data_IF_436025296064
#
_entry.id   IF_436025296064
#
_cell.length_a   1.000
_cell.length_b   1.000
_cell.length_c   1.000
_cell.angle_alpha   90.00
_cell.angle_beta   90.00
_cell.angle_gamma   90.00
#
_symmetry.space_group_name_H-M   'P 1'
#
loop_
_entity.id
_entity.type
_entity.pdbx_description
1 polymer ?
#
# COMPACT_ATOMS: atom_id res chain seq x y z
N UNK A 1 -29.59 41.00 -66.01
CA UNK A 1 -29.92 39.98 -64.77
C UNK A 1 -31.44 39.92 -64.98
N UNK A 2 -31.97 39.06 -65.66
CA UNK A 2 -33.84 39.19 -65.42
C UNK A 2 -34.12 38.82 -63.87
N UNK A 3 -34.96 40.24 -63.91
CA UNK A 3 -35.26 40.47 -62.43
C UNK A 3 -35.97 39.26 -61.42
N UNK A 4 -36.53 38.28 -62.42
CA UNK A 4 -36.82 36.95 -61.66
C UNK A 4 -35.70 35.78 -61.42
N UNK A 5 -34.50 35.85 -61.52
CA UNK A 5 -33.29 34.94 -61.01
C UNK A 5 -32.47 35.85 -59.98
N UNK A 6 -32.84 36.95 -59.75
CA UNK A 6 -31.77 37.91 -58.32
C UNK A 6 -32.67 36.62 -57.65
N UNK A 7 -33.56 36.90 -57.25
CA UNK A 7 -34.53 36.10 -56.16
C UNK A 7 -34.04 34.53 -55.58
N UNK A 8 -34.05 34.33 -57.08
CA UNK A 8 -33.22 32.69 -56.96
C UNK A 8 -31.88 32.51 -56.42
N UNK A 9 -30.86 33.28 -57.22
CA UNK A 9 -29.47 33.26 -56.78
C UNK A 9 -29.62 33.75 -55.10
N UNK A 10 -29.98 34.35 -54.98
CA UNK A 10 -30.16 34.74 -52.86
C UNK A 10 -30.92 33.76 -52.49
N UNK A 11 -31.81 33.33 -52.84
CA UNK A 11 -32.33 31.82 -52.27
C UNK A 11 -31.10 30.43 -52.00
N UNK A 12 -30.25 30.30 -53.73
CA UNK A 12 -29.63 29.24 -53.38
C UNK A 12 -28.32 29.71 -52.53
N UNK A 13 -27.72 30.78 -52.54
CA UNK A 13 -26.94 31.39 -51.51
C UNK A 13 -27.44 31.18 -50.27
N UNK A 14 -28.25 31.53 -49.75
CA UNK A 14 -29.12 31.20 -48.49
C UNK A 14 -28.77 29.72 -48.36
N UNK A 15 -29.06 29.09 -49.24
CA UNK A 15 -29.18 27.41 -48.86
C UNK A 15 -27.70 26.72 -48.66
N UNK A 16 -27.26 27.38 -49.22
CA UNK A 16 -25.20 27.18 -49.41
C UNK A 16 -24.56 27.44 -47.99
N UNK A 17 -25.04 28.80 -47.65
CA UNK A 17 -24.74 29.18 -46.54
C UNK A 17 -25.68 28.36 -45.15
N UNK A 18 -26.41 28.15 -45.22
CA UNK A 18 -26.71 26.92 -44.57
C UNK A 18 -26.73 25.74 -44.13
N UNK A 19 -26.44 24.97 -45.48
CA UNK A 19 -25.54 23.83 -45.95
C UNK A 19 -24.00 23.62 -44.87
N UNK A 20 -23.21 25.04 -45.06
CA UNK A 20 -21.60 25.03 -44.76
C UNK A 20 -22.28 25.03 -43.57
N UNK A 21 -23.04 25.97 -42.89
CA UNK A 21 -23.03 26.08 -41.36
C UNK A 21 -23.67 24.97 -40.48
N UNK A 22 -24.50 24.23 -41.29
CA UNK A 22 -24.80 22.89 -40.74
C UNK A 22 -23.91 21.73 -40.48
N UNK A 23 -22.80 21.97 -41.34
CA UNK A 23 -21.58 20.72 -41.67
C UNK A 23 -20.20 21.58 -40.93
N UNK A 24 -20.35 22.84 -40.48
CA UNK A 24 -19.00 23.00 -40.21
C UNK A 24 -19.05 23.42 -38.56
N UNK A 25 -17.97 22.39 -37.61
CA UNK A 25 -16.66 22.36 -38.41
C UNK A 25 -17.25 20.62 -38.67
N UNK A 26 -16.49 20.30 -39.75
CA UNK A 26 -16.68 18.51 -40.28
C UNK A 26 -16.50 17.58 -39.66
N UNK A 27 -15.44 17.74 -38.62
CA UNK A 27 -14.09 16.95 -37.50
C UNK A 27 -15.57 16.59 -36.37
N UNK A 28 -16.36 17.35 -36.09
CA UNK A 28 -17.70 17.08 -34.69
C UNK A 28 -18.49 17.05 -35.32
N UNK A 29 -18.95 17.18 -36.04
CA UNK A 29 -20.61 17.21 -37.18
C UNK A 29 -20.49 16.03 -38.00
N UNK A 30 -19.55 15.14 -38.87
CA UNK A 30 -19.46 14.06 -38.99
C UNK A 30 -18.98 13.01 -38.37
N UNK A 31 -20.02 12.37 -37.43
CA UNK A 31 -19.80 11.21 -37.07
C UNK A 31 -19.01 9.65 -38.23
N UNK A 32 -17.97 9.42 -38.17
CA UNK A 32 -17.18 8.75 -39.15
C UNK A 32 -18.01 7.27 -38.62
N UNK A 33 -18.36 6.81 -39.63
CA UNK A 33 -18.75 5.05 -39.89
C UNK A 33 -18.17 4.10 -39.12
N UNK A 34 -18.42 2.99 -38.66
CA UNK A 34 -17.14 1.94 -38.41
C UNK A 34 -16.12 1.67 -39.58
N UNK A 35 -16.56 1.07 -40.96
CA UNK A 35 -15.89 1.00 -41.79
C UNK A 35 -14.93 2.25 -42.42
N UNK A 36 -14.90 3.24 -41.62
CA UNK A 36 -14.32 4.80 -42.05
C UNK A 36 -13.23 4.93 -40.28
N UNK A 37 -13.60 4.55 -39.34
CA UNK A 37 -13.33 4.82 -38.13
C UNK A 37 -12.37 3.35 -37.64
N UNK A 38 -12.94 2.08 -37.98
CA UNK A 38 -12.47 0.81 -37.70
C UNK A 38 -12.82 0.40 -36.09
N UNK A 39 -13.07 -0.05 -35.86
CA UNK A 39 -13.51 -1.03 -34.86
C UNK A 39 -13.27 -2.86 -34.39
N UNK A 40 -14.34 -3.05 -33.59
CA UNK A 40 -14.22 -4.56 -33.75
C UNK A 40 -15.83 -5.27 -33.20
N UNK A 41 -15.86 -6.01 -34.33
CA UNK A 41 -17.18 -6.93 -34.57
C UNK A 41 -17.19 -8.22 -33.50
N UNK A 42 -18.28 -8.15 -32.33
CA UNK A 42 -18.33 -9.42 -31.39
C UNK A 42 -19.30 -9.88 -31.82
N UNK A 43 -19.27 -11.29 -32.37
CA UNK A 43 -20.65 -11.97 -32.70
C UNK A 43 -20.80 -13.16 -31.44
N UNK A 44 -22.23 -13.11 -30.41
CA UNK A 44 -22.35 -13.63 -29.26
C UNK A 44 -23.76 -14.84 -30.21
N UNK A 45 -23.58 -15.69 -29.65
CA UNK A 45 -24.86 -16.77 -29.19
C UNK A 45 -25.01 -16.47 -27.97
N UNK A 46 -26.57 -16.88 -27.84
CA UNK A 46 -27.12 -16.51 -26.81
C UNK A 46 -27.47 -18.23 -26.59
N UNK A 47 -26.99 -18.20 -24.93
CA UNK A 47 -27.53 -19.95 -24.59
C UNK A 47 -29.47 -20.15 -24.25
N UNK A 48 -29.65 -20.81 -25.44
CA UNK A 48 -30.97 -21.51 -25.89
C UNK A 48 -31.51 -22.89 -25.59
N UNK A 49 -30.40 -23.60 -24.46
CA UNK A 49 -30.80 -24.82 -24.35
C UNK A 49 -32.20 -25.04 -23.76
N UNK A 50 -32.41 -24.45 -22.79
CA UNK A 50 -34.01 -24.70 -21.82
C UNK A 50 -35.12 -24.05 -22.63
N UNK A 51 -34.83 -23.21 -23.93
CA UNK A 51 -36.00 -22.65 -24.15
C UNK A 51 -36.79 -23.51 -25.33
N UNK A 52 -38.05 -23.34 -25.52
CA UNK A 52 -38.99 -23.56 -26.68
C UNK A 52 -38.71 -22.92 -27.60
N UNK A 53 -39.26 -23.49 -28.80
CA UNK A 53 -39.06 -22.67 -30.33
C UNK A 53 -39.59 -21.07 -30.64
N UNK A 54 -40.72 -21.42 -29.80
CA UNK A 54 -41.71 -19.64 -29.49
C UNK A 54 -40.90 -19.26 -28.74
N UNK A 55 -40.12 -19.24 -27.99
CA UNK A 55 -39.21 -18.66 -27.14
C UNK A 55 -37.92 -18.14 -27.57
N UNK A 56 -37.41 -18.84 -28.64
CA UNK A 56 -36.27 -18.45 -29.28
C UNK A 56 -36.68 -17.55 -30.10
N UNK A 57 -37.80 -16.86 -30.45
CA UNK A 57 -38.45 -16.79 -31.91
C UNK A 57 -38.04 -14.74 -31.32
N UNK A 58 -37.64 -14.32 -32.54
CA UNK A 58 -37.04 -12.78 -31.98
C UNK A 58 -36.40 -12.72 -30.26
N UNK A 59 -35.67 -13.66 -29.81
CA UNK A 59 -34.97 -13.66 -28.66
C UNK A 59 -34.19 -12.62 -28.80
N UNK A 60 -33.28 -12.46 -29.45
CA UNK A 60 -32.25 -11.96 -29.84
C UNK A 60 -32.20 -10.23 -29.84
N UNK A 61 -33.62 -9.78 -30.44
CA UNK A 61 -34.08 -8.16 -30.54
C UNK A 61 -34.52 -7.96 -29.45
N UNK A 62 -35.48 -8.90 -28.75
CA UNK A 62 -35.83 -8.10 -26.96
C UNK A 62 -34.98 -7.99 -26.16
N UNK A 63 -33.68 -8.97 -26.59
CA UNK A 63 -33.02 -8.57 -25.27
C UNK A 63 -31.85 -7.54 -25.76
N UNK A 64 -31.77 -7.15 -26.98
CA UNK A 64 -30.67 -5.60 -27.22
C UNK A 64 -31.01 -4.75 -26.36
N UNK A 65 -32.19 -3.99 -26.19
CA UNK A 65 -32.39 -2.92 -25.54
C UNK A 65 -32.30 -2.91 -23.89
N UNK A 66 -32.52 -4.38 -23.49
CA UNK A 66 -31.98 -4.60 -21.90
C UNK A 66 -30.28 -4.55 -22.30
N UNK A 67 -29.17 -5.26 -22.70
CA UNK A 67 -28.15 -5.08 -23.12
C UNK A 67 -27.68 -3.44 -23.43
N UNK A 68 -28.11 -2.86 -24.04
CA UNK A 68 -27.91 -1.67 -24.39
C UNK A 68 -28.01 -0.56 -23.35
N UNK A 69 -28.81 -0.71 -22.50
CA UNK A 69 -28.95 -0.11 -21.10
C UNK A 69 -27.51 -0.54 -20.45
N UNK A 70 -27.35 -1.33 -20.23
CA UNK A 70 -26.09 -2.21 -19.18
C UNK A 70 -24.87 -1.31 -20.08
N UNK A 71 -24.31 -1.64 -20.83
CA UNK A 71 -23.33 -1.53 -21.86
C UNK A 71 -22.72 -0.21 -21.97
N UNK A 72 -24.04 0.74 -22.87
CA UNK A 72 -23.89 1.77 -22.93
C UNK A 72 -24.93 2.91 -22.55
N UNK A 73 -25.61 2.63 -21.17
CA UNK A 73 -26.47 3.77 -20.67
C UNK A 73 -26.47 5.12 -20.90
N UNK A 74 -25.55 5.70 -21.31
CA UNK A 74 -25.86 6.94 -21.35
C UNK A 74 -25.30 7.37 -23.42
N UNK A 75 -24.96 6.45 -23.88
CA UNK A 75 -24.95 6.08 -25.48
C UNK A 75 -24.06 7.19 -25.89
N UNK A 76 -22.76 7.12 -24.91
CA UNK A 76 -20.98 7.86 -25.26
C UNK A 76 -20.49 6.72 -25.91
N UNK A 77 -20.50 5.15 -25.82
CA UNK A 77 -19.44 4.70 -26.44
C UNK A 77 -19.98 4.58 -27.69
N UNK A 78 -21.38 5.09 -28.55
CA UNK A 78 -21.83 4.57 -29.65
C UNK A 78 -21.85 3.09 -30.17
N UNK A 79 -22.34 2.73 -29.36
CA UNK A 79 -21.95 0.74 -29.51
C UNK A 79 -23.28 1.18 -30.45
N UNK A 80 -23.07 -0.26 -31.22
CA UNK A 80 -24.63 -0.28 -32.51
C UNK A 80 -24.38 -2.41 -31.93
N UNK A 81 -25.83 -2.74 -31.33
CA UNK A 81 -26.11 -3.93 -31.61
C UNK A 81 -26.99 -4.45 -32.83
N UNK A 82 -26.58 -5.46 -33.13
CA UNK A 82 -27.83 -5.93 -34.40
C UNK A 82 -28.43 -7.39 -34.25
N UNK A 83 -29.33 -7.57 -34.36
CA UNK A 83 -29.74 -8.94 -34.52
C UNK A 83 -29.49 -10.01 -35.55
N UNK A 84 -28.64 -11.09 -35.10
CA UNK A 84 -28.18 -11.92 -36.62
C UNK A 84 -28.82 -13.23 -35.84
N UNK A 85 -30.04 -12.96 -36.97
CA UNK A 85 -31.61 -14.31 -36.45
C UNK A 85 -31.69 -14.19 -34.98
N UNK A 86 -33.02 -15.22 -34.61
CA UNK A 86 -33.39 -15.39 -33.52
C UNK A 86 -32.51 -15.64 -32.18
N UNK A 87 -31.06 -15.57 -32.28
CA UNK A 87 -30.39 -16.40 -31.31
C UNK A 87 -28.41 -15.84 -31.22
N UNK A 88 -28.79 -14.86 -31.71
CA UNK A 88 -27.22 -14.26 -32.06
C UNK A 88 -27.54 -12.85 -32.17
N UNK A 89 -26.71 -12.38 -31.15
CA UNK A 89 -26.43 -10.72 -31.15
C UNK A 89 -24.88 -9.95 -31.54
N UNK A 90 -25.10 -9.38 -32.79
CA UNK A 90 -23.58 -8.65 -32.95
C UNK A 90 -23.30 -7.28 -32.25
N UNK A 91 -21.87 -7.14 -31.84
CA UNK A 91 -21.47 -5.58 -31.04
C UNK A 91 -21.02 -5.52 -31.95
N UNK A 92 -20.98 -4.14 -31.89
CA UNK A 92 -19.29 -3.34 -33.35
C UNK A 92 -19.52 -2.22 -32.02
N UNK A 93 -18.40 -2.21 -31.58
CA UNK A 93 -17.59 -1.56 -30.77
C UNK A 93 -16.62 -0.30 -31.62
N UNK A 94 -16.96 0.70 -31.80
CA UNK A 94 -16.43 1.86 -32.57
C UNK A 94 -15.18 1.65 -31.87
N UNK A 95 -13.69 2.00 -32.75
CA UNK A 95 -12.40 2.65 -32.23
C UNK A 95 -12.85 4.29 -31.33
N UNK A 96 -12.15 4.14 -30.50
CA UNK A 96 -12.09 5.14 -30.03
C UNK A 96 -12.06 6.40 -30.41
N UNK A 97 -12.69 8.06 -30.45
CA UNK A 97 -12.12 8.64 -30.76
C UNK A 97 -10.78 9.48 -30.91
N UNK A 98 -10.43 10.07 -31.56
CA UNK A 98 -8.66 10.54 -31.17
C UNK A 98 -9.15 11.40 -29.72
N UNK A 99 -10.10 12.06 -29.63
CA UNK A 99 -9.89 13.23 -28.13
C UNK A 99 -10.29 12.34 -27.11
N UNK A 100 -10.71 10.98 -27.35
CA UNK A 100 -10.85 9.73 -25.97
C UNK A 100 -9.34 9.24 -25.77
N UNK A 101 -8.72 8.97 -26.86
CA UNK A 101 -7.72 8.72 -26.73
C UNK A 101 -6.63 9.40 -25.96
N UNK A 102 -6.80 10.56 -26.55
CA UNK A 102 -5.95 11.88 -25.80
C UNK A 102 -6.32 12.30 -24.43
N UNK A 103 -7.41 11.96 -23.86
CA UNK A 103 -8.05 12.51 -22.39
C UNK A 103 -7.61 11.15 -22.03
N UNK A 104 -7.95 9.79 -22.50
CA UNK A 104 -6.79 8.63 -21.70
C UNK A 104 -5.86 8.89 -21.42
N UNK A 105 -5.23 9.07 -22.56
CA UNK A 105 -3.22 9.31 -22.47
C UNK A 105 -2.92 10.22 -21.22
N UNK A 106 -4.08 11.18 -21.49
CA UNK A 106 -3.51 12.24 -20.06
C UNK A 106 -3.61 11.75 -18.90
N UNK A 107 -4.79 11.09 -18.40
CA UNK A 107 -5.62 10.76 -17.45
C UNK A 107 -4.58 9.41 -16.91
N UNK A 108 -3.72 8.66 -17.57
CA UNK A 108 -3.32 7.42 -17.62
C UNK A 108 -1.71 8.13 -17.30
N UNK A 109 -1.43 9.07 -17.49
CA UNK A 109 -0.06 10.03 -17.55
C UNK A 109 -0.18 10.18 -16.47
N UNK A 110 -1.29 10.70 -15.66
CA UNK A 110 -1.32 11.64 -14.39
C UNK A 110 -1.30 10.38 -12.99
N UNK A 111 -1.86 9.32 -13.66
CA UNK A 111 -2.05 7.86 -12.75
C UNK A 111 -0.13 7.68 -12.54
N UNK A 112 0.46 7.86 -13.54
CA UNK A 112 1.52 7.06 -13.75
C UNK A 112 2.37 8.07 -13.08
N UNK A 113 2.43 9.57 -13.29
CA UNK A 113 3.11 10.19 -12.64
C UNK A 113 2.80 10.50 -11.30
N UNK A 114 1.86 10.09 -10.72
CA UNK A 114 1.65 9.89 -8.77
C UNK A 114 2.33 8.65 -8.39
N UNK A 115 2.11 7.51 -9.22
CA UNK A 115 2.41 5.98 -9.08
C UNK A 115 4.31 6.19 -8.68
N UNK A 116 4.71 6.66 -9.56
CA UNK A 116 5.51 6.94 -9.71
C UNK A 116 6.33 7.83 -8.37
N UNK A 117 5.78 8.36 -7.29
CA UNK A 117 6.38 8.74 -6.15
C UNK A 117 5.91 7.96 -5.06
N UNK A 118 5.92 6.66 -5.35
CA UNK A 118 5.63 5.63 -4.02
C UNK A 118 7.66 4.84 -4.04
N UNK A 119 7.52 4.48 -2.81
CA UNK A 119 9.00 4.22 -2.55
C UNK A 119 9.10 2.79 -2.73
N UNK A 120 10.05 2.29 -2.86
CA UNK A 120 10.11 0.55 -2.05
C UNK A 120 10.55 0.54 -0.91
N UNK A 121 9.35 0.11 -0.09
CA UNK A 121 9.50 -0.56 1.21
C UNK A 121 10.61 -1.81 1.88
N UNK A 122 10.96 -2.03 0.71
CA UNK A 122 12.20 -3.56 1.04
C UNK A 122 13.08 -2.76 0.93
N UNK A 123 13.52 -1.47 0.13
CA UNK A 123 14.85 -0.81 -0.02
C UNK A 123 14.82 -0.13 1.37
N UNK A 124 13.42 0.43 1.74
CA UNK A 124 13.58 1.55 3.03
C UNK A 124 14.08 0.76 4.06
N UNK A 125 13.57 -0.80 4.77
CA UNK A 125 14.00 -0.97 5.39
C UNK A 125 15.15 -2.28 5.14
N UNK A 126 15.83 -2.21 4.15
CA UNK A 126 16.82 -2.59 4.26
C UNK A 126 17.97 -1.65 4.76
N UNK A 127 17.72 -0.12 4.33
CA UNK A 127 18.71 0.63 4.55
C UNK A 127 18.46 0.99 6.25
N UNK A 128 17.89 0.42 6.86
CA UNK A 128 17.79 0.05 8.35
C UNK A 128 19.15 -0.28 9.13
N UNK A 129 19.87 -1.19 8.07
CA UNK A 129 21.29 -2.18 8.56
C UNK A 129 22.36 -1.08 8.05
N UNK A 130 21.94 0.19 6.93
CA UNK A 130 23.23 0.63 6.74
C UNK A 130 23.67 1.83 7.38
N UNK A 131 24.71 2.43 7.68
CA UNK A 131 25.60 3.23 8.58
C UNK A 131 24.60 4.41 8.61
N UNK A 132 24.17 4.92 9.65
CA UNK A 132 23.75 5.93 9.54
C UNK A 132 23.69 7.05 8.56
N UNK A 133 24.85 7.30 8.48
CA UNK A 133 25.45 8.32 7.82
C UNK A 133 24.54 8.01 5.99
N UNK A 134 24.41 6.76 5.11
CA UNK A 134 24.70 6.35 4.34
C UNK A 134 22.63 6.27 4.09
N UNK A 135 22.08 5.56 5.42
CA UNK A 135 20.82 5.28 5.56
C UNK A 135 20.03 6.79 5.18
N UNK A 136 20.82 8.01 5.83
CA UNK A 136 20.30 9.22 5.76
C UNK A 136 20.34 9.50 4.35
N UNK A 137 20.96 9.59 3.54
CA UNK A 137 21.08 9.95 1.76
C UNK A 137 19.81 9.40 1.21
N UNK A 138 20.06 7.82 1.99
CA UNK A 138 18.94 6.94 1.21
C UNK A 138 17.58 7.12 1.55
N UNK A 139 17.02 7.58 2.89
CA UNK A 139 16.13 8.01 3.36
C UNK A 139 15.84 9.49 3.07
N UNK A 140 16.53 10.80 2.45
CA UNK A 140 16.26 11.84 1.97
C UNK A 140 15.80 11.67 0.34
N UNK A 141 16.74 10.55 -0.19
CA UNK A 141 15.86 10.44 -1.57
C UNK A 141 14.64 9.90 -1.62
N UNK A 142 14.29 9.05 -0.86
CA UNK A 142 12.90 8.45 -0.18
C UNK A 142 11.82 9.50 -0.46
N UNK A 143 11.94 10.34 0.73
CA UNK A 143 11.02 11.48 0.93
C UNK A 143 11.03 12.61 0.56
N UNK A 144 12.18 12.90 -0.78
CA UNK A 144 12.36 14.31 -1.17
C UNK A 144 12.10 15.27 -0.89
N UNK A 145 11.03 16.40 -1.34
CA UNK A 145 10.85 17.28 -0.74
C UNK A 145 9.79 17.58 0.54
N UNK A 146 9.06 16.28 0.56
CA UNK A 146 7.52 15.91 1.67
C UNK A 146 8.53 15.83 3.11
N UNK A 147 8.20 16.75 3.93
CA UNK A 147 8.24 16.98 5.15
C UNK A 147 7.57 16.11 6.36
N UNK A 148 6.02 15.05 5.51
CA UNK A 148 5.73 14.06 5.94
C UNK A 148 6.27 12.87 6.00
N UNK A 149 7.38 12.43 4.97
CA UNK A 149 7.18 11.81 4.79
C UNK A 149 9.05 11.60 5.19
N UNK A 150 9.60 12.80 5.40
CA UNK A 150 10.93 12.50 6.28
C UNK A 150 10.31 12.31 7.52
N UNK A 151 9.68 12.93 8.43
CA UNK A 151 8.80 12.50 9.62
C UNK A 151 9.46 11.18 9.64
N UNK A 152 8.28 9.94 8.77
CA UNK A 152 7.70 8.83 9.12
C UNK A 152 9.20 8.45 8.97
N UNK A 153 9.81 8.55 7.89
CA UNK A 153 11.37 7.53 7.78
C UNK A 153 12.35 7.97 8.76
N UNK A 154 12.14 9.21 9.85
CA UNK A 154 13.18 9.48 10.54
C UNK A 154 12.92 8.96 11.89
N UNK A 155 11.26 9.32 11.98
CA UNK A 155 10.86 8.30 13.43
C UNK A 155 11.09 6.18 13.07
N UNK A 156 10.87 6.15 12.04
CA UNK A 156 11.51 4.38 11.73
C UNK A 156 12.75 4.79 12.03
N UNK A 157 13.46 5.73 11.57
CA UNK A 157 15.27 5.26 11.88
C UNK A 157 15.37 5.33 13.35
N UNK A 158 14.99 6.09 14.05
CA UNK A 158 15.01 6.40 15.46
C UNK A 158 14.97 5.48 16.57
N UNK A 159 13.39 5.04 16.12
CA UNK A 159 12.99 3.48 16.71
C UNK A 159 13.09 2.58 16.59
N UNK A 160 13.96 2.15 15.38
CA UNK A 160 14.54 1.38 14.99
C UNK A 160 15.77 0.82 15.65
N UNK A 161 16.67 2.33 15.78
CA UNK A 161 18.14 2.63 16.56
C UNK A 161 18.35 1.93 17.84
N UNK A 162 16.82 2.32 19.03
CA UNK A 162 16.95 2.42 19.79
C UNK A 162 16.13 0.84 20.23
N UNK A 163 15.31 0.07 19.42
CA UNK A 163 14.86 -1.53 19.25
C UNK A 163 16.65 -2.07 18.83
N UNK A 164 17.20 -1.93 18.17
CA UNK A 164 18.77 -2.54 17.53
C UNK A 164 19.62 -2.41 19.10
N UNK A 165 19.74 -1.26 19.50
CA UNK A 165 20.84 -1.15 20.65
C UNK A 165 20.44 -1.87 21.98
N UNK A 166 18.88 -1.76 22.45
CA UNK A 166 18.22 -2.95 23.16
C UNK A 166 18.94 -3.92 23.06
N UNK A 167 18.40 -4.51 21.87
CA UNK A 167 18.28 -5.86 21.65
C UNK A 167 20.30 -6.35 21.28
N UNK A 168 21.10 -5.68 20.89
CA UNK A 168 22.22 -5.72 21.28
C UNK A 168 22.69 -6.20 22.46
N UNK A 169 22.24 -4.60 23.64
CA UNK A 169 22.45 -4.99 24.75
C UNK A 169 22.37 -6.03 25.69
N UNK A 170 20.83 -6.75 25.03
CA UNK A 170 20.62 -8.07 25.79
C UNK A 170 21.01 -9.27 25.40
N UNK A 171 21.36 -9.11 24.00
CA UNK A 171 22.36 -10.37 23.59
C UNK A 171 23.85 -10.09 23.93
N UNK A 172 24.16 -9.38 24.52
CA UNK A 172 25.75 -9.33 24.94
C UNK A 172 25.59 -9.92 26.56
N UNK A 173 24.46 -9.36 27.43
CA UNK A 173 24.60 -10.01 28.76
C UNK A 173 24.06 -11.35 28.90
N UNK A 174 23.49 -11.79 28.07
CA UNK A 174 23.15 -13.00 27.30
C UNK A 174 24.64 -14.37 27.26
N UNK A 175 25.26 -13.44 26.63
CA UNK A 175 26.65 -14.09 26.31
C UNK A 175 27.64 -14.03 27.46
N UNK A 176 27.16 -12.72 28.26
CA UNK A 176 28.10 -12.94 29.74
C UNK A 176 27.42 -13.63 30.71
N UNK A 177 25.98 -13.86 30.13
CA UNK A 177 25.85 -14.79 31.62
C UNK A 177 25.86 -16.24 31.17
N UNK A 178 25.92 -16.55 29.91
CA UNK A 178 26.37 -18.17 29.90
C UNK A 178 27.66 -18.50 30.12
N UNK A 179 28.42 -17.08 30.07
CA UNK A 179 29.92 -17.08 30.61
C UNK A 179 30.24 -17.68 31.94
N UNK A 180 29.49 -16.96 32.56
CA UNK A 180 29.39 -17.02 34.18
C UNK A 180 28.94 -18.30 34.55
N UNK A 181 27.63 -18.82 34.26
CA UNK A 181 27.01 -20.36 34.25
C UNK A 181 28.33 -21.20 34.08
N UNK A 182 28.91 -21.05 33.40
CA UNK A 182 30.56 -22.57 32.82
C UNK A 182 31.31 -21.74 34.20
N UNK A 183 31.63 -20.72 34.72
CA UNK A 183 32.28 -20.63 35.70
C UNK A 183 31.43 -21.19 36.64
N UNK A 184 30.16 -20.83 37.07
CA UNK A 184 30.10 -21.49 38.57
C UNK A 184 29.77 -23.05 38.07
N UNK A 185 29.54 -23.46 36.95
CA UNK A 185 29.50 -25.36 37.24
C UNK A 185 30.94 -25.54 37.23
N UNK A 186 31.63 -25.35 36.64
CA UNK A 186 33.65 -25.55 36.71
C UNK A 186 33.71 -25.10 38.26
N UNK A 187 33.14 -24.17 39.43
CA UNK A 187 33.01 -24.39 40.53
C UNK A 187 32.59 -25.86 41.39
N UNK A 188 31.66 -26.45 40.40
CA UNK A 188 31.27 -27.49 40.90
C UNK A 188 29.40 -27.45 41.71
N UNK A 189 29.53 -25.97 41.48
CA UNK A 189 28.25 -25.53 41.60
C UNK A 189 26.76 -25.71 40.37
N UNK A 190 25.60 -26.10 40.44
CA UNK A 190 24.27 -26.20 39.58
C UNK A 190 23.78 -24.71 39.36
N UNK A 191 24.77 -24.21 38.05
CA UNK A 191 24.14 -23.32 37.38
C UNK A 191 22.54 -23.10 36.90
N UNK A 192 21.49 -23.95 36.98
CA UNK A 192 20.42 -24.26 36.65
C UNK A 192 19.51 -23.62 37.80
N UNK A 193 19.98 -24.11 39.28
CA UNK A 193 19.23 -24.10 40.13
C UNK A 193 19.68 -22.60 40.88
N UNK A 194 20.63 -22.06 40.13
CA UNK A 194 21.14 -20.27 40.56
C UNK A 194 20.54 -19.60 39.38
N UNK A 195 20.07 -19.83 38.55
CA UNK A 195 19.05 -19.04 37.57
C UNK A 195 18.10 -18.76 37.58
N UNK A 196 17.13 -19.93 38.50
CA UNK A 196 15.83 -19.62 39.20
C UNK A 196 15.63 -18.93 40.29
N UNK A 197 16.94 -18.28 41.01
CA UNK A 197 16.90 -17.56 42.22
C UNK A 197 17.18 -16.21 41.61
N UNK A 198 17.76 -15.97 40.28
CA UNK A 198 18.05 -14.64 39.84
C UNK A 198 17.11 -13.64 39.94
N UNK A 199 15.88 -13.67 39.57
CA UNK A 199 14.72 -13.07 39.99
C UNK A 199 14.68 -12.40 41.24
N UNK A 200 14.79 -13.17 42.04
CA UNK A 200 14.75 -12.86 43.60
C UNK A 200 15.78 -12.00 44.32
N UNK A 201 16.70 -12.36 43.80
CA UNK A 201 18.41 -12.25 43.91
C UNK A 201 18.12 -10.86 43.48
N UNK A 202 17.41 -10.57 42.51
CA UNK A 202 17.99 -9.14 41.91
C UNK A 202 17.48 -8.08 42.27
N UNK A 203 16.41 -8.61 43.14
CA UNK A 203 15.25 -7.46 44.28
C UNK A 203 16.02 -7.38 45.68
N UNK A 204 16.73 -7.83 46.01
CA UNK A 204 18.07 -7.92 47.27
C UNK A 204 18.26 -6.72 47.43
N UNK A 205 18.92 -6.08 48.26
CA UNK A 205 19.62 -5.02 48.54
C UNK A 205 21.00 -5.80 49.05
N UNK A 206 21.88 -4.95 48.81
CA UNK A 206 23.58 -5.30 49.10
C UNK A 206 23.75 -6.50 49.87
N UNK A 207 22.69 -6.16 51.21
CA UNK A 207 23.25 -7.04 52.65
C UNK A 207 22.78 -8.38 52.44
N UNK A 208 21.20 -8.12 52.04
CA UNK A 208 20.51 -9.18 51.73
C UNK A 208 20.94 -10.15 50.73
N UNK A 209 21.05 -9.50 49.68
CA UNK A 209 22.40 -10.66 48.38
C UNK A 209 23.35 -11.23 49.09
N UNK A 210 24.17 -10.66 49.59
CA UNK A 210 25.32 -11.15 50.17
C UNK A 210 25.20 -12.43 51.39
N UNK A 211 24.05 -12.04 51.71
CA UNK A 211 23.82 -13.25 52.74
C UNK A 211 23.46 -14.41 51.72
N UNK A 212 22.39 -14.09 51.03
CA UNK A 212 21.77 -15.20 50.59
C UNK A 212 22.69 -16.05 49.40
N UNK A 213 23.52 -15.50 48.89
CA UNK A 213 24.84 -15.90 48.16
C UNK A 213 25.92 -17.07 49.53
N UNK A 214 25.96 -16.27 50.37
CA UNK A 214 27.08 -16.87 51.26
C UNK A 214 26.17 -18.80 51.62
N UNK A 215 25.07 -18.16 52.02
CA UNK A 215 23.95 -19.22 52.78
C UNK A 215 24.42 -20.64 51.61
N UNK A 216 23.67 -19.92 49.88
CA UNK A 216 23.58 -20.90 48.74
C UNK A 216 24.66 -21.31 48.79
N UNK A 217 26.05 -20.84 48.79
CA UNK A 217 27.33 -21.64 48.33
C UNK A 217 27.97 -22.52 49.68
N UNK A 218 27.54 -22.39 51.02
CA UNK A 218 27.71 -23.27 52.14
C UNK A 218 26.87 -24.46 52.05
N UNK A 219 25.84 -24.23 51.59
CA UNK A 219 24.71 -25.61 51.42
C UNK A 219 24.92 -26.39 50.31
N UNK A 220 25.81 -25.38 49.19
CA UNK A 220 25.55 -26.20 47.84
C UNK A 220 27.48 -26.96 47.60
N UNK A 221 28.27 -26.59 48.83
CA UNK A 221 29.46 -26.66 48.23
C UNK A 221 29.52 -28.42 48.02
N UNK A 222 30.93 -28.62 47.13
CA UNK A 222 31.23 -29.78 47.06
C UNK A 222 32.17 -30.54 47.85
N UNK A 223 32.22 -31.79 48.07
CA UNK A 223 32.76 -32.27 49.13
C UNK A 223 34.00 -32.43 49.08
N UNK A 224 34.89 -31.79 48.19
CA UNK A 224 36.20 -32.17 47.71
C UNK A 224 37.22 -31.69 48.79
N UNK A 225 38.66 -31.99 48.25
CA UNK A 225 39.83 -32.09 49.22
C UNK A 225 39.84 -30.23 50.07
N UNK A 226 39.87 -29.83 51.43
CA UNK A 226 39.67 -29.29 52.31
C UNK A 226 40.84 -27.69 52.55
N UNK A 227 42.15 -27.84 51.73
CA UNK A 227 42.59 -26.67 50.95
C UNK A 227 41.93 -26.19 50.08
N UNK A 228 41.45 -26.58 49.05
CA UNK A 228 41.07 -25.89 47.55
C UNK A 228 39.45 -25.17 47.97
N UNK A 229 38.59 -25.94 49.08
CA UNK A 229 37.46 -25.30 49.42
C UNK A 229 37.22 -24.06 49.78
N UNK A 230 38.20 -23.73 50.30
CA UNK A 230 38.06 -22.04 50.89
C UNK A 230 38.30 -21.12 49.03
N UNK A 231 39.26 -21.24 48.41
CA UNK A 231 39.38 -20.59 47.28
C UNK A 231 38.29 -21.10 46.57
N UNK A 232 37.46 -22.07 46.17
CA UNK A 232 36.52 -22.28 45.52
C UNK A 232 35.13 -21.65 45.72
N UNK A 233 34.32 -21.70 47.26
CA UNK A 233 34.07 -20.84 47.68
C UNK A 233 33.88 -19.47 47.70
N UNK A 234 35.27 -18.84 48.01
CA UNK A 234 35.53 -17.09 47.34
C UNK A 234 35.20 -16.99 45.91
N UNK A 235 35.42 -18.11 45.18
CA UNK A 235 35.57 -17.39 43.73
C UNK A 235 33.82 -17.93 43.29
N UNK A 236 33.03 -19.20 43.97
CA UNK A 236 32.00 -19.20 43.54
C UNK A 236 30.82 -17.95 44.27
N UNK A 237 31.33 -17.43 45.45
CA UNK A 237 30.15 -15.80 45.51
C UNK A 237 30.44 -15.06 44.83
N UNK A 238 32.09 -14.77 43.84
CA UNK A 238 32.08 -13.59 43.27
C UNK A 238 31.32 -13.99 42.19
N UNK A 239 31.17 -15.23 41.15
CA UNK A 239 30.72 -15.76 40.06
C UNK A 239 29.13 -15.37 40.38
N UNK A 240 28.55 -15.90 41.56
CA UNK A 240 27.26 -15.92 41.23
C UNK A 240 26.80 -14.33 41.90
N UNK A 241 27.72 -13.84 42.57
CA UNK A 241 27.56 -11.91 42.94
C UNK A 241 28.03 -11.11 41.10
N UNK A 242 28.66 -11.37 40.17
CA UNK A 242 28.51 -11.24 38.70
C UNK A 242 27.04 -11.59 38.04
N UNK A 243 26.82 -12.70 38.34
CA UNK A 243 25.27 -13.18 37.53
C UNK A 243 24.33 -12.67 37.81
N UNK A 244 24.25 -12.06 39.14
CA UNK A 244 22.59 -11.60 39.73
C UNK A 244 23.20 -9.89 38.99
N UNK A 245 24.37 -9.60 39.11
CA UNK A 245 24.55 -8.17 38.19
C UNK A 245 24.38 -7.57 37.16
N UNK A 246 24.58 -8.71 36.21
CA UNK A 246 24.44 -9.03 34.92
C UNK A 246 22.89 -9.34 34.86
N UNK A 247 22.65 -10.35 35.62
CA UNK A 247 21.18 -10.18 35.18
C UNK A 247 19.85 -9.23 35.20
N UNK A 248 20.34 -8.68 36.34
CA UNK A 248 19.62 -7.02 36.71
C UNK A 248 19.69 -6.16 35.69
N UNK A 249 21.08 -6.19 35.50
CA UNK A 249 21.15 -5.11 33.61
C UNK A 249 20.18 -5.75 32.64
N UNK A 250 20.25 -7.43 32.16
CA UNK A 250 19.55 -8.23 31.50
C UNK A 250 18.13 -7.77 31.38
N UNK A 251 17.50 -7.87 32.82
CA UNK A 251 16.11 -7.60 32.96
C UNK A 251 15.50 -6.47 32.64
N UNK A 252 16.39 -5.26 32.99
CA UNK A 252 16.05 -3.99 32.97
C UNK A 252 16.13 -4.22 31.01
N UNK A 253 16.90 -4.44 30.65
CA UNK A 253 16.80 -4.10 28.96
C UNK A 253 15.39 -4.88 28.38
N UNK A 254 15.28 -5.87 28.96
CA UNK A 254 14.30 -7.01 28.36
C UNK A 254 12.79 -6.04 29.13
N UNK A 255 12.37 -5.60 29.88
CA UNK A 255 11.58 -4.50 30.12
C UNK A 255 11.29 -3.46 29.77
N UNK A 256 12.37 -3.07 28.97
CA UNK A 256 12.59 -1.49 28.27
C UNK A 256 11.98 -2.09 26.87
N UNK A 257 12.38 -3.00 26.50
CA UNK A 257 12.08 -4.10 24.96
C UNK A 257 10.13 -4.15 24.82
N UNK A 258 10.00 -4.95 26.36
CA UNK A 258 8.38 -5.47 26.14
C UNK A 258 7.82 -5.56 26.72
N UNK A 259 7.95 -3.56 27.42
CA UNK A 259 6.54 -2.73 27.98
C UNK A 259 6.27 -2.51 26.89
N UNK A 260 4.11 -2.70 27.73
CA UNK A 260 3.22 -2.29 27.06
C UNK A 260 3.31 -0.76 26.45
N UNK A 261 2.94 -0.88 25.09
CA UNK A 261 2.74 0.46 24.56
C UNK A 261 3.97 1.02 24.48
N UNK A 262 4.95 0.85 25.07
CA UNK A 262 6.19 2.19 25.40
C UNK A 262 7.37 1.33 24.95
N UNK A 263 7.24 -0.27 25.58
CA UNK A 263 8.66 -0.66 25.23
C UNK A 263 9.04 -0.50 23.45
N UNK A 264 10.44 -0.31 23.38
CA UNK A 264 11.41 -0.42 22.04
C UNK A 264 10.33 -1.41 20.86
N UNK A 265 10.30 -2.65 21.18
CA UNK A 265 9.58 -3.86 20.11
C UNK A 265 8.47 -2.87 19.67
N UNK A 266 7.40 -2.29 20.37
CA UNK A 266 6.20 -1.93 20.03
C UNK A 266 6.27 -0.61 19.59
N UNK A 267 7.19 0.46 19.94
CA UNK A 267 7.24 1.72 19.13
C UNK A 267 7.91 1.34 17.43
N UNK A 268 8.77 0.61 17.21
CA UNK A 268 9.26 0.20 16.24
C UNK A 268 8.61 -0.48 15.09
N UNK A 269 7.77 -1.21 15.97
CA UNK A 269 6.49 -2.07 15.48
C UNK A 269 5.39 -0.89 14.75
N UNK A 270 5.05 0.38 15.30
CA UNK A 270 4.07 0.90 15.38
C UNK A 270 4.83 1.90 13.94
N UNK A 271 6.11 2.64 14.05
CA UNK A 271 6.85 3.27 13.05
C UNK A 271 6.90 2.22 11.77
N UNK A 272 7.26 1.07 12.10
CA UNK A 272 6.76 0.41 10.94
C UNK A 272 5.81 0.59 10.50
N UNK A 273 4.32 0.33 10.70
CA UNK A 273 3.62 0.45 10.05
C UNK A 273 2.65 1.54 9.29
N UNK A 274 3.55 2.85 9.77
CA UNK A 274 3.52 4.05 8.92
C UNK A 274 3.85 4.26 7.97
N UNK A 275 4.94 2.97 7.67
CA UNK A 275 5.51 2.80 5.73
C UNK A 275 4.38 3.20 5.14
N UNK A 276 2.89 2.10 5.43
CA UNK A 276 2.02 2.00 4.55
C UNK A 276 2.16 3.39 4.01
N UNK A 277 1.92 4.89 4.97
CA UNK A 277 1.04 6.18 4.29
C UNK A 277 2.16 6.91 3.42
N UNK A 278 3.57 5.82 3.63
CA UNK A 278 4.25 6.38 2.26
C UNK A 278 3.91 6.22 0.60
N UNK A 279 3.15 5.14 0.43
CA UNK A 279 2.68 4.61 -0.83
C UNK A 279 1.24 4.58 -1.01
N UNK A 280 0.97 5.50 -2.07
CA UNK A 280 -0.87 5.64 -2.55
C UNK A 280 -1.12 4.19 -3.33
N UNK A 281 -2.39 4.01 -3.36
CA UNK A 281 -2.86 2.93 -4.02
C UNK A 281 -3.73 3.36 -5.13
N UNK A 282 -3.31 3.84 -6.35
CA UNK A 282 -3.77 3.91 -7.30
C UNK A 282 -5.07 3.58 -7.84
N UNK A 283 -5.24 2.00 -7.78
CA UNK A 283 -6.52 1.79 -8.10
C UNK A 283 -7.70 1.70 -6.91
N UNK A 284 -7.18 1.79 -5.82
CA UNK A 284 -8.46 2.61 -5.03
C UNK A 284 -8.79 3.67 -5.35
N UNK A 285 -7.63 4.81 -5.45
CA UNK A 285 -8.61 5.98 -5.70
C UNK A 285 -9.17 5.95 -7.20
N UNK A 286 -8.87 4.88 -8.69
CA UNK A 286 -9.76 4.88 -9.45
C UNK A 286 -10.84 4.58 -9.08
N UNK A 287 -11.04 3.44 -8.45
CA UNK A 287 -12.31 2.54 -7.89
C UNK A 287 -13.24 3.67 -7.33
N UNK A 288 -12.45 4.82 -6.46
CA UNK A 288 -13.18 6.01 -6.25
C UNK A 288 -13.88 7.05 -6.71
N UNK A 289 -12.92 7.10 -7.72
CA UNK A 289 -13.60 8.04 -9.02
C UNK A 289 -14.45 7.56 -9.68
N UNK A 290 -14.57 6.31 -9.87
CA UNK A 290 -15.83 5.50 -10.27
C UNK A 290 -17.09 5.89 -10.19
N UNK A 291 -17.01 5.97 -8.67
CA UNK A 291 -18.14 6.72 -7.98
C UNK A 291 -19.09 7.15 -8.77
N UNK A 292 -20.22 6.99 -8.62
CA UNK A 292 -21.26 8.57 -8.87
C UNK A 292 -20.77 9.93 -8.41
N UNK A 293 -21.03 10.51 -8.99
CA UNK A 293 -20.35 12.26 -9.30
C UNK A 293 -20.85 13.12 -7.89
N UNK A 294 -22.22 12.53 -7.49
CA UNK A 294 -23.11 13.17 -6.66
C UNK A 294 -23.25 12.03 -4.87
N UNK A 295 -22.45 10.69 -4.80
CA UNK A 295 -21.90 9.95 -4.31
C UNK A 295 -21.54 10.82 -2.78
N UNK A 296 -22.29 10.27 -2.07
CA UNK A 296 -21.10 11.19 -0.45
C UNK A 296 -20.10 9.93 -0.37
N UNK A 297 -20.26 8.66 -0.28
CA UNK A 297 -18.98 8.82 -0.50
C UNK A 297 -18.03 8.50 -0.81
N UNK A 298 -18.03 9.15 -2.61
CA UNK A 298 -16.80 9.43 -3.47
C UNK A 298 -16.29 10.39 -2.85
N UNK A 299 -17.19 12.04 -2.27
CA UNK A 299 -16.37 12.79 -1.72
C UNK A 299 -15.82 12.74 -0.24
N UNK A 300 -16.37 12.07 0.18
CA UNK A 300 -15.72 11.55 1.85
C UNK A 300 -14.53 11.00 1.38
N UNK A 301 -14.38 9.63 1.13
CA UNK A 301 -13.11 9.08 0.50
C UNK A 301 -11.96 10.14 -0.42
N UNK A 302 -12.59 10.66 -1.61
CA UNK A 302 -11.46 11.25 -1.57
C UNK A 302 -10.75 12.59 -0.72
N UNK A 303 -11.64 12.83 0.23
CA UNK A 303 -11.29 14.08 0.85
C UNK A 303 -9.95 13.07 2.00
N UNK A 304 -10.54 12.17 2.74
CA UNK A 304 -10.07 11.15 3.27
C UNK A 304 -8.05 10.68 2.56
N UNK A 305 -8.86 10.56 1.61
CA UNK A 305 -6.85 9.84 0.70
C UNK A 305 -6.50 11.55 0.43
N UNK A 306 -6.73 12.22 0.38
CA UNK A 306 -5.68 13.52 0.26
C UNK A 306 -5.42 14.09 1.22
N UNK A 307 -5.99 14.34 2.73
CA UNK A 307 -5.56 13.83 3.87
C UNK A 307 -4.93 13.05 4.44
N UNK A 308 -4.77 11.92 4.16
CA UNK A 308 -3.74 10.67 4.24
C UNK A 308 -2.36 11.13 3.49
N UNK A 309 -2.46 11.54 2.19
CA UNK A 309 -1.27 11.99 1.14
C UNK A 309 -1.57 13.33 1.02
N UNK A 310 -1.47 14.33 1.78
CA UNK A 310 -1.33 15.86 1.63
C UNK A 310 -0.55 16.31 0.90
N UNK A 311 1.42 15.67 0.94
CA UNK A 311 2.18 15.92 -0.04
C UNK A 311 2.03 15.87 -1.19
N UNK A 312 1.00 14.83 -1.70
CA UNK A 312 1.10 15.09 -3.11
C UNK A 312 -0.57 15.53 -3.49
N UNK A 313 -1.41 16.17 -2.77
CA UNK A 313 -2.67 16.96 -2.87
C UNK A 313 -2.77 17.41 -4.54
N UNK A 314 -1.96 18.08 -4.71
CA UNK A 314 -2.32 18.51 -6.07
C UNK A 314 -1.51 18.06 -7.05
N UNK A 315 -1.38 16.79 -7.31
CA UNK A 315 -1.10 15.25 -7.97
C UNK A 315 -2.46 15.01 -7.96
N UNK A 316 -2.66 14.23 -7.04
CA UNK A 316 -3.83 13.62 -7.04
C UNK A 316 -5.14 14.70 -7.75
N UNK A 317 -5.33 15.99 -7.43
CA UNK A 317 -6.31 16.85 -7.90
C UNK A 317 -5.65 16.67 -9.73
N UNK A 318 -4.80 16.89 -9.81
CA UNK A 318 -4.46 16.69 -11.58
C UNK A 318 -5.29 15.46 -12.02
N UNK A 319 -5.08 14.23 -11.65
CA UNK A 319 -5.61 13.04 -11.45
C UNK A 319 -7.03 12.88 -11.66
N UNK A 320 -7.80 13.55 -10.55
CA UNK A 320 -9.15 13.73 -10.51
C UNK A 320 -9.41 14.75 -11.43
N UNK A 321 -9.05 15.78 -11.84
CA UNK A 321 -9.51 16.55 -13.13
C UNK A 321 -9.17 15.63 -14.58
N UNK A 322 -8.24 14.97 -14.69
CA UNK A 322 -8.08 14.03 -15.97
C UNK A 322 -9.25 13.39 -16.02
N UNK A 323 -9.29 12.44 -14.81
CA UNK A 323 -10.34 11.85 -14.87
C UNK A 323 -11.74 12.03 -15.15
N UNK A 324 -12.09 13.43 -14.43
CA UNK A 324 -13.41 13.83 -14.86
C UNK A 324 -13.59 14.27 -16.71
N UNK A 325 -12.44 14.99 -17.05
CA UNK A 325 -12.31 14.96 -19.06
C UNK A 325 -12.58 13.65 -19.19
N UNK A 326 -11.93 13.06 -19.18
CA UNK A 326 -11.92 11.47 -19.64
C UNK A 326 -13.28 10.47 -20.07
N UNK A 327 -13.95 10.84 -18.41
CA UNK A 327 -15.16 10.19 -18.05
C UNK A 327 -16.66 11.07 -19.19
N UNK A 328 -15.95 11.87 -19.71
CA UNK A 328 -16.82 12.73 -20.60
C UNK A 328 -16.81 12.32 -21.97
N UNK A 329 -16.06 11.18 -22.45
CA UNK A 329 -16.03 10.53 -23.77
C UNK A 329 -15.58 9.65 -23.52
N UNK A 330 -15.25 8.63 -22.59
CA UNK A 330 -15.35 7.60 -22.46
C UNK A 330 -16.17 6.49 -21.57
N UNK A 331 -16.89 5.52 -22.28
CA UNK A 331 -17.98 4.70 -21.83
C UNK A 331 -17.22 3.72 -21.58
N UNK A 332 -17.88 2.72 -20.42
CA UNK A 332 -17.03 1.25 -19.52
C UNK A 332 -16.70 0.15 -20.82
N UNK A 333 -16.56 1.01 -22.10
CA UNK A 333 -15.95 0.15 -22.94
C UNK A 333 -15.30 0.67 -23.96
N UNK A 334 -14.21 0.88 -23.68
CA UNK A 334 -13.17 1.01 -24.51
C UNK A 334 -12.40 -0.02 -24.83
N UNK A 335 -12.18 -0.27 -25.83
CA UNK A 335 -11.39 -1.93 -26.15
C UNK A 335 -10.44 -2.73 -25.78
N UNK A 336 -10.04 -3.46 -25.47
CA UNK A 336 -9.57 -4.67 -24.49
C UNK A 336 -8.00 -4.20 -24.67
#
# INVERSE_FOLDING_TARGET
MNKNQVWKIALILFLVVCAAWTVWPPQDKLKQGPDLAGGTSLIYDIDTTDLDKKEKKGLAQNMIPILMRRIDPMGVANVKMRPQGDTRIEILLPLSSVDTRVKREAFEERLDALTKENVNLMTVKRALNEPKKQRQITFDAFAGDSTERQTILQELATTYDAFKEKSDQRASFEEEMEKIKENITKAGLNADSVEQKLLEWSKLDKKALTKAIDEYVTRNKPEEKASIIPFVESESRKQLGKYVAVYTKWYDVVNALAEPETGETILYKKASLKLAELNLNVNQLTDILDLPKDSIQRNTSIEEFKVTFADRADKIDAVIAAHAEYQKVGGRLDDP
#
